data_IF_319678322097
#
_entry.id   IF_319678322097
#
_cell.length_a   1.000
_cell.length_b   1.000
_cell.length_c   1.000
_cell.angle_alpha   90.00
_cell.angle_beta   90.00
_cell.angle_gamma   90.00
#
_symmetry.space_group_name_H-M   'P 1'
#
loop_
_entity.id
_entity.type
_entity.pdbx_description
1 polymer ?
#
# COMPACT_ATOMS: atom_id res chain seq x y z
N UNK A 1 -11.97 -2.38 -6.16
CA UNK A 1 -13.33 -2.30 -5.40
C UNK A 1 -14.37 -1.55 -6.27
N UNK A 2 -15.22 -1.70 -5.71
CA UNK A 2 -16.82 -0.68 -6.34
C UNK A 2 -16.98 0.14 -5.16
N UNK A 3 -17.96 1.15 -5.51
CA UNK A 3 -18.37 2.34 -4.79
C UNK A 3 -19.64 1.81 -3.61
N UNK A 4 -19.87 0.74 -3.95
CA UNK A 4 -20.77 0.45 -3.25
C UNK A 4 -20.16 -0.47 -2.04
N UNK A 5 -19.13 -1.08 -2.60
CA UNK A 5 -18.31 -1.95 -1.51
C UNK A 5 -18.02 -0.88 -0.37
N UNK A 6 -17.11 0.80 -1.36
CA UNK A 6 -16.51 1.36 -0.89
C UNK A 6 -17.41 2.05 0.64
N UNK A 7 -18.90 2.55 0.22
CA UNK A 7 -19.35 2.93 0.96
C UNK A 7 -20.12 1.97 2.25
N UNK A 8 -20.06 0.69 2.22
CA UNK A 8 -20.28 -0.32 2.95
C UNK A 8 -18.93 -0.35 3.81
N UNK A 9 -17.77 0.12 3.62
CA UNK A 9 -16.48 -0.32 4.83
C UNK A 9 -16.80 0.80 5.42
N UNK A 10 -17.02 0.60 6.70
CA UNK A 10 -17.07 1.93 7.96
C UNK A 10 -16.04 2.73 8.50
N UNK A 11 -14.44 1.92 7.78
CA UNK A 11 -13.60 2.36 8.54
C UNK A 11 -12.76 3.83 7.33
N UNK A 12 -13.79 3.45 5.73
CA UNK A 12 -13.25 4.24 4.83
C UNK A 12 -14.10 5.80 4.73
N UNK A 13 -15.62 5.73 5.95
CA UNK A 13 -15.98 6.97 6.45
C UNK A 13 -15.65 8.41 7.02
N UNK A 14 -14.35 8.09 6.62
CA UNK A 14 -13.31 9.33 7.96
C UNK A 14 -12.80 10.17 6.38
N UNK A 15 -12.11 11.35 6.76
CA UNK A 15 -11.81 12.17 5.71
C UNK A 15 -10.07 11.47 5.26
N UNK A 16 -9.50 11.00 5.92
CA UNK A 16 -8.29 9.79 5.98
C UNK A 16 -8.76 8.92 4.76
N UNK A 17 -9.79 8.71 4.45
CA UNK A 17 -10.08 7.13 3.85
C UNK A 17 -9.42 6.10 4.68
N UNK A 18 -9.19 4.77 3.54
CA UNK A 18 -8.90 3.70 4.14
C UNK A 18 -8.01 3.03 2.98
N UNK A 19 -6.94 2.42 3.30
CA UNK A 19 -6.11 1.86 1.91
C UNK A 19 -6.94 0.39 2.67
N UNK A 20 -7.00 -0.44 1.16
CA UNK A 20 -7.93 -1.64 1.08
C UNK A 20 -6.63 -2.39 1.25
N UNK A 21 -5.94 -2.05 0.15
CA UNK A 21 -4.98 -3.34 -0.33
C UNK A 21 -3.86 -2.41 -0.75
N UNK A 22 -2.52 -3.25 -1.07
CA UNK A 22 -1.81 -2.30 -1.92
C UNK A 22 -2.06 -1.73 -3.30
N UNK A 23 -3.28 -1.70 -3.72
CA UNK A 23 -3.77 -1.46 -5.09
C UNK A 23 -5.29 -1.24 -4.79
N UNK A 24 -6.05 -0.89 -4.12
CA UNK A 24 -7.13 -0.46 -3.59
C UNK A 24 -7.15 0.79 -2.51
N UNK A 25 -7.66 1.70 -2.78
CA UNK A 25 -8.01 2.63 -1.76
C UNK A 25 -9.51 2.65 -2.25
N UNK A 26 -10.17 3.54 -0.92
CA UNK A 26 -11.59 4.14 -0.56
C UNK A 26 -11.44 4.97 0.27
N UNK A 27 -12.72 5.83 0.25
CA UNK A 27 -12.89 7.08 1.18
C UNK A 27 -14.63 7.26 0.39
N UNK A 28 -15.64 7.92 1.53
CA UNK A 28 -16.57 8.61 1.64
C UNK A 28 -16.73 9.77 2.41
N UNK A 29 -16.95 10.88 2.09
CA UNK A 29 -17.22 11.87 2.53
C UNK A 29 -18.05 12.86 2.37
N UNK A 30 -18.61 13.53 3.54
CA UNK A 30 -19.61 14.52 2.47
C UNK A 30 -19.07 15.94 2.19
N UNK A 31 -19.23 16.86 1.14
CA UNK A 31 -18.60 17.95 1.42
C UNK A 31 -19.69 18.89 1.21
N UNK A 32 -19.58 19.76 1.79
CA UNK A 32 -20.81 21.05 2.83
C UNK A 32 -20.61 22.15 2.03
N UNK A 33 -21.04 23.15 2.40
CA UNK A 33 -20.97 24.61 1.81
C UNK A 33 -21.95 25.45 2.33
N UNK A 34 -21.86 26.35 3.04
CA UNK A 34 -22.57 27.42 3.59
C UNK A 34 -22.33 29.27 2.97
N UNK A 35 -23.47 29.26 1.83
CA UNK A 35 -23.84 30.48 2.29
C UNK A 35 -23.45 31.60 3.13
N UNK A 36 -23.00 32.80 3.08
CA UNK A 36 -23.47 33.82 4.30
C UNK A 36 -23.37 35.22 4.11
N UNK A 37 -24.40 36.30 4.15
CA UNK A 37 -24.14 37.79 3.69
C UNK A 37 -23.42 38.04 4.57
N UNK A 38 -22.96 39.57 3.94
CA UNK A 38 -22.00 40.25 5.45
C UNK A 38 -22.74 40.45 6.28
N UNK A 39 -23.46 40.18 6.94
CA UNK A 39 -24.00 40.11 8.27
C UNK A 39 -23.99 39.16 8.56
N UNK A 40 -23.77 38.00 8.46
CA UNK A 40 -23.44 36.94 9.11
C UNK A 40 -25.10 35.71 8.78
N UNK A 41 -25.84 36.32 7.75
CA UNK A 41 -27.07 35.54 8.23
C UNK A 41 -27.11 34.19 6.72
N UNK A 42 -27.17 33.35 6.78
CA UNK A 42 -27.04 32.23 6.23
C UNK A 42 -28.06 32.02 5.41
N UNK A 43 -27.72 32.48 3.74
CA UNK A 43 -28.44 32.64 2.97
C UNK A 43 -28.64 31.13 1.88
N UNK A 44 -27.84 30.33 2.69
CA UNK A 44 -28.66 28.90 1.80
C UNK A 44 -26.74 27.81 2.08
N UNK A 45 -27.40 26.77 1.65
CA UNK A 45 -26.47 25.75 2.08
C UNK A 45 -26.41 24.40 0.85
N UNK A 46 -25.81 24.11 0.48
CA UNK A 46 -25.37 22.54 -0.05
C UNK A 46 -24.55 21.81 0.63
N UNK A 47 -24.60 20.64 -0.08
CA UNK A 47 -23.91 19.48 0.34
C UNK A 47 -23.77 18.32 -0.53
N UNK A 48 -22.66 17.25 -0.59
CA UNK A 48 -22.91 16.66 -1.28
C UNK A 48 -22.12 15.13 -1.15
N UNK A 49 -22.43 13.88 -1.19
CA UNK A 49 -21.55 12.78 -0.56
C UNK A 49 -20.79 12.63 -1.87
N UNK A 50 -19.67 12.12 -1.64
CA UNK A 50 -18.41 12.48 -2.15
C UNK A 50 -18.00 10.63 -1.91
N UNK A 51 -17.69 9.52 -3.09
CA UNK A 51 -17.42 8.51 -2.98
C UNK A 51 -16.28 8.04 -3.37
N UNK A 52 -15.18 8.08 -3.36
CA UNK A 52 -13.57 7.90 -4.03
C UNK A 52 -13.18 6.65 -3.65
N UNK A 53 -13.36 5.85 -5.17
CA UNK A 53 -12.38 4.55 -5.20
C UNK A 53 -10.91 5.01 -6.19
N UNK A 54 -9.73 4.30 -5.51
CA UNK A 54 -8.69 4.71 -6.41
C UNK A 54 -7.89 3.51 -6.84
N UNK A 55 -7.67 2.86 -7.51
CA UNK A 55 -7.31 1.34 -8.10
C UNK A 55 -5.53 1.75 -8.64
N UNK A 56 -4.86 1.24 -7.93
CA UNK A 56 -2.97 0.78 -8.69
C UNK A 56 -2.89 -0.16 -9.81
N UNK A 57 -2.12 -0.09 -9.97
CA UNK A 57 -1.55 -0.96 -11.14
C UNK A 57 -0.21 -1.78 -10.91
N UNK A 58 0.04 -3.16 -11.57
CA UNK A 58 1.31 -3.81 -11.20
C UNK A 58 2.10 -4.21 -12.83
N UNK A 59 2.32 -2.83 -13.26
CA UNK A 59 2.37 -3.33 -14.33
C UNK A 59 2.46 -1.89 -15.30
N UNK A 60 1.50 -0.53 -14.99
CA UNK A 60 1.77 0.52 -15.47
C UNK A 60 2.04 1.45 -14.38
N UNK A 61 3.04 2.27 -14.50
CA UNK A 61 2.70 3.55 -13.72
C UNK A 61 1.45 4.39 -13.46
N UNK A 62 0.41 4.00 -13.34
CA UNK A 62 -0.96 4.90 -13.33
C UNK A 62 -1.31 4.19 -12.82
N UNK A 63 -2.68 5.03 -12.17
CA UNK A 63 -3.85 4.85 -10.83
C UNK A 63 -4.70 5.29 -11.48
N UNK A 64 -5.98 4.96 -11.67
CA UNK A 64 -7.29 5.22 -11.79
C UNK A 64 -7.81 5.61 -10.48
N UNK A 65 -8.05 7.25 -10.47
CA UNK A 65 -8.94 7.65 -9.35
C UNK A 65 -10.31 8.02 -10.01
N UNK A 66 -11.24 7.44 -9.37
CA UNK A 66 -12.47 7.73 -9.25
C UNK A 66 -13.50 8.31 -8.07
N UNK A 67 -14.39 9.61 -8.77
CA UNK A 67 -15.41 9.64 -7.60
C UNK A 67 -16.86 8.73 -7.80
N UNK A 68 -17.97 9.31 -6.80
CA UNK A 68 -18.95 9.58 -7.39
C UNK A 68 -19.73 10.23 -6.61
N UNK A 69 -20.28 11.26 -7.16
CA UNK A 69 -21.03 12.51 -6.27
C UNK A 69 -22.61 12.27 -6.00
N UNK A 70 -23.07 11.82 -5.02
CA UNK A 70 -24.23 11.54 -4.75
C UNK A 70 -25.07 12.71 -3.68
N UNK A 71 -25.86 12.51 -3.39
CA UNK A 71 -26.71 12.86 -2.19
C UNK A 71 -26.68 14.19 -2.29
N UNK A 72 -26.86 14.90 -3.02
CA UNK A 72 -26.56 16.56 -3.48
C UNK A 72 -27.94 16.83 -2.68
N UNK A 73 -27.62 18.25 -1.68
CA UNK A 73 -28.84 18.69 -1.13
C UNK A 73 -28.74 20.08 -1.21
N UNK A 74 -29.50 20.82 -1.43
CA UNK A 74 -29.20 22.11 -1.52
C UNK A 74 -30.34 23.26 -0.73
N UNK A 75 -30.25 24.42 -0.43
CA UNK A 75 -31.18 25.21 -0.19
C UNK A 75 -30.72 26.91 -0.45
N UNK A 76 -31.85 27.70 -0.32
CA UNK A 76 -31.69 28.92 -0.28
C UNK A 76 -31.02 29.35 -1.57
N UNK A 77 -29.95 30.31 -1.56
CA UNK A 77 -29.13 30.43 -2.43
C UNK A 77 -29.04 29.40 -3.74
N UNK A 78 -28.55 28.64 -3.48
CA UNK A 78 -28.05 27.15 -3.84
C UNK A 78 -29.46 26.44 -4.43
N UNK A 79 -29.50 26.10 -5.88
CA UNK A 79 -30.49 25.49 -6.50
C UNK A 79 -29.68 24.19 -7.76
N UNK A 80 -30.77 24.02 -8.15
CA UNK A 80 -30.07 22.59 -9.19
C UNK A 80 -29.41 23.04 -10.33
N UNK A 81 -29.13 24.03 -10.35
CA UNK A 81 -28.26 25.38 -11.73
C UNK A 81 -27.37 25.45 -10.91
N UNK A 82 -26.80 25.18 -9.76
CA UNK A 82 -25.27 25.64 -9.07
C UNK A 82 -24.94 24.63 -9.71
N UNK A 83 -23.28 25.62 -9.94
CA UNK A 83 -22.35 24.82 -10.76
C UNK A 83 -21.37 23.84 -9.38
N UNK A 84 -20.82 22.85 -10.00
CA UNK A 84 -20.00 22.49 -9.03
C UNK A 84 -19.06 22.08 -9.98
N UNK A 85 -17.47 22.80 -9.56
CA UNK A 85 -16.98 22.48 -10.02
C UNK A 85 -14.99 21.48 -9.17
N UNK A 86 -15.21 20.66 -10.24
CA UNK A 86 -14.30 19.71 -9.29
C UNK A 86 -12.96 19.44 -10.16
N UNK A 87 -12.12 19.36 -9.26
CA UNK A 87 -10.43 19.35 -9.72
C UNK A 87 -9.95 18.00 -8.81
N UNK A 88 -9.04 17.36 -9.79
CA UNK A 88 -7.88 16.23 -9.14
C UNK A 88 -6.61 16.97 -9.24
N UNK A 89 -5.84 16.90 -8.18
CA UNK A 89 -4.47 17.53 -7.96
C UNK A 89 -3.83 16.33 -7.36
N UNK A 90 -2.63 15.90 -8.09
CA UNK A 90 -1.70 15.36 -7.58
C UNK A 90 0.09 16.18 -7.51
N UNK A 91 0.50 15.40 -6.83
CA UNK A 91 1.68 15.75 -6.19
C UNK A 91 1.77 16.77 -5.15
N UNK A 92 2.97 17.48 -4.81
CA UNK A 92 2.72 18.46 -3.45
C UNK A 92 2.61 19.57 -3.83
N UNK A 93 1.60 20.60 -4.80
CA UNK A 93 0.96 21.56 -5.18
C UNK A 93 0.76 21.05 -6.37
N UNK A 94 0.26 21.99 -7.49
CA UNK A 94 -0.53 21.98 -8.68
C UNK A 94 0.39 21.80 -10.11
N UNK A 95 1.62 21.66 -10.26
CA UNK A 95 2.78 21.34 -10.57
C UNK A 95 3.99 20.72 -10.58
N UNK A 96 3.46 19.41 -9.82
CA UNK A 96 4.66 18.41 -9.83
C UNK A 96 4.43 17.26 -11.06
N UNK A 97 5.78 18.00 -11.98
CA UNK A 97 5.88 17.24 -13.14
C UNK A 97 5.94 15.95 -13.57
N UNK A 98 6.28 14.84 -12.68
CA UNK A 98 6.29 13.70 -12.40
C UNK A 98 4.57 13.03 -11.83
N UNK A 99 3.91 13.71 -11.31
CA UNK A 99 2.89 12.97 -11.14
C UNK A 99 1.52 14.18 -11.81
N UNK A 100 1.30 13.38 -12.66
CA UNK A 100 0.60 13.99 -13.88
C UNK A 100 -1.09 13.29 -13.90
N UNK A 101 -2.09 14.75 -14.11
CA UNK A 101 -3.39 14.19 -13.87
C UNK A 101 -3.97 13.72 -15.21
N UNK A 102 -4.39 13.18 -16.28
CA UNK A 102 -4.77 12.81 -17.41
C UNK A 102 -6.16 11.68 -17.25
N UNK A 103 -6.83 11.65 -18.10
CA UNK A 103 -7.90 10.80 -18.85
C UNK A 103 -9.31 11.62 -18.52
N UNK A 104 -9.39 13.15 -18.54
CA UNK A 104 -10.42 13.43 -18.44
C UNK A 104 -10.37 15.24 -18.41
N UNK A 105 -11.36 15.96 -18.31
CA UNK A 105 -11.48 17.00 -18.08
C UNK A 105 -11.32 17.81 -16.44
N UNK A 106 -10.25 18.41 -16.58
CA UNK A 106 -9.64 18.73 -15.20
C UNK A 106 -9.16 20.25 -14.93
N UNK A 107 -10.06 21.27 -14.54
CA UNK A 107 -11.09 20.85 -13.33
C UNK A 107 -12.52 20.53 -14.54
N UNK A 108 -13.33 20.00 -14.29
CA UNK A 108 -14.73 19.21 -15.01
C UNK A 108 -15.98 20.32 -13.64
N UNK A 109 -16.49 20.99 -14.43
CA UNK A 109 -17.61 21.28 -14.29
C UNK A 109 -18.89 20.93 -14.49
N UNK A 110 -19.91 20.84 -14.15
CA UNK A 110 -21.39 20.58 -14.21
C UNK A 110 -22.29 21.04 -13.03
N UNK A 111 -23.69 20.83 -13.53
CA UNK A 111 -24.71 21.58 -12.30
C UNK A 111 -24.93 20.65 -11.55
N UNK A 112 -25.29 21.00 -10.21
CA UNK A 112 -26.05 20.14 -9.22
C UNK A 112 -26.74 19.25 -9.95
N UNK A 113 -28.05 19.30 -10.75
CA UNK A 113 -28.89 18.40 -11.48
C UNK A 113 -27.94 17.61 -12.68
N UNK A 114 -27.01 18.25 -12.86
CA UNK A 114 -26.43 17.40 -14.07
C UNK A 114 -25.77 15.77 -13.33
N UNK A 115 -24.81 16.17 -12.11
CA UNK A 115 -24.02 15.79 -10.98
C UNK A 115 -25.36 14.39 -9.93
N UNK A 116 -26.84 15.02 -9.93
CA UNK A 116 -27.60 14.19 -9.71
C UNK A 116 -27.97 13.20 -10.23
N UNK A 117 -28.11 13.54 -11.85
CA UNK A 117 -28.50 12.36 -12.64
C UNK A 117 -27.26 11.21 -13.09
N UNK A 118 -26.09 12.02 -12.98
CA UNK A 118 -25.10 11.02 -13.42
C UNK A 118 -23.48 11.84 -12.74
N UNK A 119 -23.32 11.26 -11.60
CA UNK A 119 -22.04 12.16 -10.70
C UNK A 119 -20.77 11.32 -10.83
N UNK A 120 -20.91 10.58 -11.81
CA UNK A 120 -19.19 9.54 -11.85
C UNK A 120 -18.32 10.30 -12.47
N UNK A 121 -16.89 10.81 -11.89
CA UNK A 121 -16.20 11.26 -12.71
C UNK A 121 -14.56 10.18 -12.30
N UNK A 122 -13.90 9.78 -13.25
CA UNK A 122 -12.98 9.11 -13.58
C UNK A 122 -10.80 9.99 -14.12
N UNK A 123 -10.46 10.00 -13.48
CA UNK A 123 -9.05 10.55 -13.91
C UNK A 123 -7.88 9.66 -13.32
N UNK A 124 -6.85 9.39 -14.06
CA UNK A 124 -5.98 9.08 -14.36
C UNK A 124 -4.95 9.69 -13.80
N UNK A 125 -3.87 9.14 -12.90
CA UNK A 125 -2.65 9.55 -12.00
C UNK A 125 -1.24 8.95 -12.80
N UNK A 126 -0.31 9.50 -13.52
CA UNK A 126 0.59 8.97 -13.93
C UNK A 126 1.60 9.40 -13.50
N UNK A 127 2.56 8.52 -13.49
CA UNK A 127 4.35 9.30 -13.12
C UNK A 127 5.17 8.32 -14.40
N UNK A 128 5.68 9.49 -15.16
CA UNK A 128 6.93 9.12 -16.20
C UNK A 128 7.72 7.58 -15.51
N UNK A 129 7.98 6.97 -16.53
CA UNK A 129 8.44 5.92 -15.68
C UNK A 129 10.33 5.63 -15.45
N UNK A 130 10.98 6.80 -16.17
CA UNK A 130 12.39 7.35 -15.91
C UNK A 130 12.23 8.46 -15.05
N UNK A 131 11.69 9.01 -14.23
CA UNK A 131 11.60 9.86 -13.19
C UNK A 131 11.53 9.67 -11.76
N UNK A 132 11.98 10.10 -11.26
CA UNK A 132 11.81 9.69 -9.03
C UNK A 132 13.37 8.83 -8.97
N UNK A 133 13.55 8.39 -7.43
CA UNK A 133 14.60 8.21 -6.66
C UNK A 133 15.26 7.34 -6.99
N UNK A 134 16.47 7.10 -6.96
CA UNK A 134 17.16 5.94 -6.82
C UNK A 134 17.30 5.23 -8.19
N UNK A 135 17.50 3.73 -8.25
CA UNK A 135 17.49 2.79 -9.11
C UNK A 135 16.04 2.71 -9.14
N UNK A 136 15.32 2.61 -8.33
CA UNK A 136 13.48 1.85 -8.92
C UNK A 136 12.67 3.06 -9.24
N UNK A 137 13.14 4.11 -9.33
CA UNK A 137 12.95 5.60 -9.69
C UNK A 137 11.66 5.39 -9.21
N UNK A 138 11.57 5.77 -7.49
CA UNK A 138 10.85 5.87 -6.86
C UNK A 138 9.98 7.28 -6.79
N UNK A 139 8.96 7.40 -7.17
CA UNK A 139 7.83 8.73 -7.10
C UNK A 139 6.64 9.00 -5.83
N UNK A 140 7.09 9.21 -4.68
CA UNK A 140 5.24 9.72 -4.03
C UNK A 140 4.65 10.24 -4.39
N UNK A 141 3.29 10.45 -5.35
CA UNK A 141 2.87 11.56 -5.40
C UNK A 141 1.19 11.84 -4.25
N UNK A 142 1.31 12.37 -3.61
CA UNK A 142 0.19 13.10 -3.17
C UNK A 142 -1.01 13.38 -3.72
N UNK A 143 -2.61 12.76 -3.68
CA UNK A 143 -3.47 13.00 -4.29
C UNK A 143 -4.67 13.76 -3.95
N UNK A 144 -5.78 14.32 -4.29
CA UNK A 144 -6.19 15.29 -3.79
C UNK A 144 -8.03 15.66 -4.49
N UNK A 145 -8.66 15.44 -4.15
CA UNK A 145 -10.17 16.17 -4.83
C UNK A 145 -10.40 17.03 -4.17
N UNK A 146 -10.72 18.14 -5.08
CA UNK A 146 -11.11 19.40 -4.68
C UNK A 146 -12.22 20.36 -5.13
N UNK A 147 -13.06 20.91 -4.70
CA UNK A 147 -14.18 21.20 -5.08
C UNK A 147 -14.83 22.55 -4.79
N UNK A 148 -15.23 23.27 -5.85
CA UNK A 148 -15.69 24.43 -5.95
C UNK A 148 -16.78 24.65 -6.50
N UNK A 149 -18.02 26.01 -5.34
CA UNK A 149 -19.25 25.93 -6.04
C UNK A 149 -19.68 26.97 -6.56
N UNK A 150 -20.25 27.52 -7.34
CA UNK A 150 -21.08 28.48 -8.09
C UNK A 150 -22.78 29.12 -7.77
N UNK A 151 -22.65 30.22 -7.42
CA UNK A 151 -24.48 30.31 -7.56
C UNK A 151 -24.98 30.50 -8.75
N UNK A 152 -26.38 29.97 -9.26
CA UNK A 152 -26.93 29.93 -9.73
C UNK A 152 -26.77 31.81 -11.05
N UNK A 153 -26.64 32.59 -10.02
CA UNK A 153 -26.96 33.72 -10.33
C UNK A 153 -25.88 34.63 -10.70
N UNK A 154 -24.63 34.30 -10.32
CA UNK A 154 -23.59 35.05 -9.84
C UNK A 154 -21.99 34.60 -9.58
N UNK A 155 -20.68 35.23 -10.05
CA UNK A 155 -19.03 35.50 -10.44
C UNK A 155 -18.81 34.97 -9.02
N UNK A 156 -19.28 34.79 -7.77
CA UNK A 156 -18.58 34.47 -6.85
C UNK A 156 -18.83 32.99 -6.21
N UNK A 157 -17.80 32.33 -6.87
CA UNK A 157 -17.40 31.11 -6.44
C UNK A 157 -17.47 31.03 -5.06
N UNK A 158 -17.35 30.23 -4.30
CA UNK A 158 -16.65 29.37 -2.93
C UNK A 158 -15.21 29.37 -3.00
N UNK A 159 -14.27 29.49 -1.62
CA UNK A 159 -13.09 28.93 -1.89
C UNK A 159 -13.02 27.63 -2.32
N UNK A 160 -12.05 26.78 -3.10
CA UNK A 160 -11.24 25.20 -3.06
C UNK A 160 -11.77 24.85 -1.49
N UNK A 161 -12.75 23.73 -1.46
CA UNK A 161 -13.07 22.79 -0.45
C UNK A 161 -12.17 22.03 -0.87
N UNK A 162 -11.64 21.38 0.34
CA UNK A 162 -10.62 20.30 -0.06
C UNK A 162 -11.18 18.81 0.40
N UNK A 163 -11.44 17.79 -0.51
CA UNK A 163 -11.59 16.64 0.37
C UNK A 163 -10.18 16.44 1.23
N UNK A 164 -9.94 14.47 1.50
CA UNK A 164 -9.11 14.11 2.19
C UNK A 164 -7.74 13.95 1.19
N UNK A 165 -6.85 14.10 1.61
CA UNK A 165 -6.13 13.80 0.75
C UNK A 165 -5.55 12.17 0.97
N UNK A 166 -4.71 11.54 -0.37
CA UNK A 166 -4.25 10.22 0.19
C UNK A 166 -2.06 10.39 -0.74
N UNK A 167 -1.80 9.39 -0.11
CA UNK A 167 -0.46 8.96 -1.24
C UNK A 167 0.00 8.02 -2.34
N UNK A 168 0.18 7.95 -3.07
CA UNK A 168 0.64 6.80 -4.43
C UNK A 168 2.26 6.30 -4.52
N UNK A 169 2.67 5.52 -4.52
CA UNK A 169 3.96 5.48 -4.70
C UNK A 169 4.32 5.07 -6.25
N UNK A 170 4.56 5.15 -6.72
CA UNK A 170 5.02 4.94 -8.23
C UNK A 170 6.45 4.21 -8.39
N UNK A 171 6.97 3.63 -9.13
CA UNK A 171 8.05 2.70 -9.16
C UNK A 171 8.16 2.22 -10.30
N UNK A 172 9.44 2.11 -11.12
CA UNK A 172 10.15 1.26 -12.27
C UNK A 172 11.15 0.50 -11.36
N UNK A 173 11.06 -0.89 -10.51
CA UNK A 173 11.83 -1.71 -10.23
C UNK A 173 11.89 -2.68 -11.31
N UNK A 174 13.10 -2.96 -12.12
CA UNK A 174 13.74 -3.70 -13.23
C UNK A 174 13.27 -5.40 -12.67
N UNK A 175 13.87 -5.49 -11.46
CA UNK A 175 14.00 -6.94 -11.01
C UNK A 175 12.80 -7.32 -10.21
N UNK A 176 10.92 -6.62 -10.28
CA UNK A 176 10.24 -7.14 -10.11
C UNK A 176 9.90 -8.00 -11.60
N UNK A 177 8.72 -8.75 -11.23
CA UNK A 177 7.93 -9.56 -12.69
C UNK A 177 7.84 -8.63 -13.82
N UNK A 178 6.91 -7.56 -12.86
CA UNK A 178 6.32 -6.39 -13.92
C UNK A 178 6.83 -5.54 -14.02
N UNK A 179 7.84 -5.20 -13.63
CA UNK A 179 9.38 -3.96 -13.92
C UNK A 179 8.74 -2.18 -12.91
N UNK A 180 7.31 -2.10 -13.34
CA UNK A 180 6.75 -0.66 -12.73
C UNK A 180 5.41 -1.05 -12.28
N UNK A 181 5.35 -0.15 -11.61
CA UNK A 181 3.62 -0.25 -10.89
C UNK A 181 3.72 1.45 -10.50
N UNK A 182 2.47 1.40 -9.64
CA UNK A 182 1.74 2.15 -8.76
C UNK A 182 0.87 1.54 -7.38
N UNK A 183 1.44 2.31 -5.67
CA UNK A 183 0.63 1.04 -4.80
C UNK A 183 1.17 2.04 -4.42
N UNK A 184 -0.31 2.00 -2.52
CA UNK A 184 -0.78 2.45 -1.76
C UNK A 184 -0.16 2.20 -0.59
N UNK A 185 1.91 2.45 -0.91
CA UNK A 185 2.32 1.97 0.31
C UNK A 185 2.47 2.34 1.47
N UNK A 186 1.32 3.14 2.25
CA UNK A 186 1.26 3.35 3.53
C UNK A 186 0.99 1.25 4.10
N UNK A 187 -0.21 0.76 3.52
CA UNK A 187 -0.34 -0.40 4.03
C UNK A 187 1.01 -1.47 3.37
N UNK A 188 1.65 -1.74 5.66
CA UNK A 188 2.77 -2.63 5.03
C UNK A 188 2.26 -4.27 4.87
N UNK A 189 2.42 -5.09 3.60
CA UNK A 189 2.13 -5.84 3.47
C UNK A 189 1.93 -7.29 4.32
N UNK A 190 1.64 -8.55 4.33
CA UNK A 190 1.75 -9.59 4.79
C UNK A 190 1.69 -10.76 4.22
N UNK A 191 2.73 -11.42 4.08
CA UNK A 191 3.07 -12.81 3.91
C UNK A 191 2.29 -13.59 4.74
N UNK A 192 1.32 -14.60 4.07
CA UNK A 192 0.44 -15.38 4.89
C UNK A 192 1.21 -17.04 4.30
N UNK A 193 1.46 -17.84 5.38
CA UNK A 193 1.38 -19.45 5.59
C UNK A 193 0.54 -19.76 6.01
N UNK A 194 0.22 -21.10 6.35
CA UNK A 194 -0.85 -22.41 6.61
C UNK A 194 0.01 -22.99 7.35
N UNK A 195 0.22 -24.09 8.45
CA UNK A 195 0.58 -25.11 9.18
C UNK A 195 -0.18 -26.12 8.27
N UNK A 196 -1.73 -25.90 7.86
CA UNK A 196 -2.33 -27.16 6.86
C UNK A 196 -2.11 -26.78 5.53
N UNK A 197 -1.27 -25.90 4.83
CA UNK A 197 -1.00 -26.43 3.45
C UNK A 197 0.16 -27.41 3.47
N UNK A 198 -0.37 -28.43 2.81
CA UNK A 198 0.72 -29.19 3.14
C UNK A 198 1.98 -29.42 1.65
N UNK A 199 1.70 -28.18 0.49
CA UNK A 199 2.94 -27.78 -0.28
C UNK A 199 4.14 -27.08 0.52
N UNK A 200 3.94 -26.44 2.23
CA UNK A 200 4.95 -25.67 2.37
C UNK A 200 4.98 -25.71 4.20
N UNK A 201 4.34 -27.15 4.59
CA UNK A 201 3.75 -27.25 5.93
C UNK A 201 4.78 -27.09 6.86
N UNK A 202 5.83 -27.86 6.78
CA UNK A 202 7.34 -27.49 7.48
C UNK A 202 8.27 -26.55 7.31
N UNK A 203 7.90 -25.55 6.94
CA UNK A 203 8.33 -24.16 6.59
C UNK A 203 7.28 -23.44 7.67
N UNK A 204 5.96 -23.68 7.20
CA UNK A 204 5.09 -22.96 7.81
C UNK A 204 5.25 -23.07 9.58
N UNK A 205 4.81 -24.27 10.15
CA UNK A 205 5.54 -24.72 11.48
C UNK A 205 7.26 -24.15 12.19
N UNK A 206 8.07 -23.96 11.34
CA UNK A 206 9.07 -23.65 11.67
C UNK A 206 9.11 -22.34 11.81
N UNK A 207 8.43 -21.00 11.14
CA UNK A 207 8.07 -20.11 11.32
C UNK A 207 7.44 -19.57 12.57
N UNK A 208 6.57 -20.41 12.52
CA UNK A 208 5.54 -20.59 13.70
C UNK A 208 6.49 -20.69 14.65
N UNK A 209 7.50 -21.36 14.89
CA UNK A 209 8.12 -22.16 16.12
C UNK A 209 8.85 -20.53 16.54
N UNK A 210 9.24 -20.27 15.33
CA UNK A 210 10.21 -18.86 15.53
C UNK A 210 9.78 -18.06 16.04
N UNK A 211 8.39 -17.71 15.72
CA UNK A 211 7.35 -16.67 16.54
C UNK A 211 6.81 -17.35 18.01
N UNK A 212 6.37 -18.32 18.46
CA UNK A 212 5.83 -18.55 19.29
C UNK A 212 6.68 -19.01 20.76
N UNK A 213 7.62 -19.83 20.20
CA UNK A 213 8.76 -20.55 21.29
C UNK A 213 10.25 -20.32 20.56
N UNK A 214 10.87 -19.00 19.81
CA UNK A 214 11.76 -18.87 19.72
C UNK A 214 12.88 -19.02 20.50
N UNK A 215 13.10 -19.56 21.54
CA UNK A 215 14.20 -19.65 22.46
C UNK A 215 14.36 -21.84 22.14
N UNK A 216 13.36 -22.71 22.06
CA UNK A 216 13.76 -23.50 21.46
C UNK A 216 14.11 -24.09 19.84
N UNK A 217 14.38 -22.63 19.30
CA UNK A 217 15.12 -22.83 17.68
C UNK A 217 16.65 -22.65 17.98
N UNK A 218 16.77 -23.47 16.77
CA UNK A 218 18.63 -23.71 16.80
C UNK A 218 18.67 -22.57 15.50
N UNK A 219 20.20 -21.97 16.01
CA UNK A 219 20.66 -21.86 16.84
C UNK A 219 20.48 -21.64 18.23
N UNK A 220 20.70 -21.81 19.48
CA UNK A 220 20.99 -20.55 20.82
C UNK A 220 22.15 -19.80 20.55
N UNK A 221 20.82 -18.98 21.32
CA UNK A 221 21.48 -17.90 21.92
C UNK A 221 23.23 -17.99 22.48
N UNK A 222 24.25 -17.23 22.35
CA UNK A 222 25.69 -18.21 22.97
C UNK A 222 25.82 -17.18 24.28
N UNK A 223 25.00 -15.97 24.13
CA UNK A 223 24.84 -15.15 25.14
C UNK A 223 24.12 -14.92 26.29
N UNK A 224 22.99 -16.24 25.99
CA UNK A 224 22.17 -16.25 26.92
C UNK A 224 20.77 -15.33 27.05
N UNK A 225 21.16 -13.95 26.14
CA UNK A 225 19.94 -13.11 26.09
C UNK A 225 18.79 -14.04 25.49
N UNK A 226 17.67 -13.43 25.61
CA UNK A 226 16.39 -13.70 25.20
C UNK A 226 16.29 -13.88 23.79
N UNK A 227 15.90 -15.05 22.94
CA UNK A 227 16.15 -15.00 21.34
C UNK A 227 14.88 -14.37 20.98
N UNK A 228 14.61 -12.92 20.76
CA UNK A 228 13.70 -12.57 19.95
C UNK A 228 13.81 -12.33 17.85
N UNK A 229 13.24 -13.25 17.47
CA UNK A 229 12.88 -13.29 15.92
C UNK A 229 12.04 -12.17 15.55
N UNK A 230 12.35 -11.22 14.74
CA UNK A 230 11.06 -10.48 14.18
C UNK A 230 10.19 -10.65 13.04
N UNK A 231 9.31 -10.06 12.45
CA UNK A 231 8.62 -10.28 11.32
C UNK A 231 6.79 -10.77 11.42
N UNK A 232 6.68 -11.17 12.80
CA UNK A 232 5.43 -11.56 12.99
C UNK A 232 4.22 -10.49 13.53
N UNK A 233 3.64 -10.37 11.69
CA UNK A 233 2.09 -9.82 11.71
C UNK A 233 1.66 -9.87 13.15
N UNK A 234 1.37 -10.80 13.49
CA UNK A 234 0.51 -10.50 14.73
C UNK A 234 0.51 -9.93 15.75
N UNK A 235 2.22 -9.78 16.11
CA UNK A 235 2.98 -8.79 17.21
C UNK A 235 3.51 -7.50 16.75
N UNK A 236 2.80 -6.98 15.18
CA UNK A 236 3.03 -5.94 14.58
C UNK A 236 4.75 -5.94 13.99
N UNK A 237 5.45 -7.09 14.23
CA UNK A 237 6.71 -7.07 13.98
C UNK A 237 6.89 -6.97 12.55
N UNK A 238 7.90 -6.30 11.72
CA UNK A 238 8.22 -6.46 10.67
C UNK A 238 9.75 -6.58 10.06
N UNK A 239 9.69 -7.08 9.02
CA UNK A 239 10.87 -7.38 8.34
C UNK A 239 11.04 -6.90 7.32
N UNK A 240 11.94 -6.24 6.92
CA UNK A 240 12.51 -5.19 5.74
C UNK A 240 13.28 -6.22 4.70
N UNK A 241 13.05 -5.63 2.79
CA UNK A 241 13.23 -6.56 1.81
C UNK A 241 14.63 -6.52 1.62
N UNK A 242 15.39 -7.57 1.59
CA UNK A 242 16.74 -7.09 1.04
C UNK A 242 16.55 -7.74 -0.24
N UNK A 243 17.08 -6.74 -1.33
CA UNK A 243 17.58 -7.35 -2.49
C UNK A 243 19.04 -7.71 -2.77
N UNK A 244 19.58 -8.51 -2.86
CA UNK A 244 21.06 -8.64 -3.33
C UNK A 244 21.27 -7.71 -4.20
N UNK A 245 20.51 -7.90 -4.99
CA UNK A 245 21.23 -6.90 -6.76
C UNK A 245 21.04 -5.31 -6.47
N UNK A 246 20.39 -5.10 -5.41
CA UNK A 246 20.68 -3.58 -5.23
C UNK A 246 21.98 -2.04 -5.74
N UNK A 247 22.64 -3.13 -4.25
CA UNK A 247 23.94 -2.53 -4.78
C UNK A 247 25.06 -3.78 -3.62
N UNK A 248 25.83 -3.14 -3.40
CA UNK A 248 26.85 -4.05 -2.72
C UNK A 248 27.07 -4.23 -2.07
N UNK A 249 26.52 -3.44 -1.32
CA UNK A 249 25.81 -3.48 0.66
C UNK A 249 24.90 -4.12 1.04
N UNK A 250 24.15 -4.84 -0.06
CA UNK A 250 22.78 -5.33 -0.02
C UNK A 250 23.33 -6.88 -0.31
N UNK A 251 24.36 -6.90 -1.58
CA UNK A 251 24.73 -8.27 -2.12
C UNK A 251 25.95 -9.09 -0.88
N UNK A 252 26.79 -8.07 -0.26
CA UNK A 252 27.27 -8.85 0.68
C UNK A 252 26.28 -9.25 2.31
N UNK A 253 25.49 -8.48 2.53
CA UNK A 253 24.45 -8.71 3.60
C UNK A 253 23.78 -10.11 2.99
N UNK A 254 23.37 -10.26 1.67
CA UNK A 254 22.63 -11.30 1.09
C UNK A 254 24.12 -12.59 1.78
N UNK A 255 24.85 -12.25 1.48
CA UNK A 255 26.02 -13.58 1.43
C UNK A 255 25.98 -13.74 2.83
N UNK A 256 26.35 -12.99 3.97
CA UNK A 256 26.54 -13.07 5.01
C UNK A 256 25.16 -13.79 6.03
N UNK A 257 24.25 -13.16 5.85
CA UNK A 257 23.13 -14.13 6.03
C UNK A 257 22.68 -15.45 5.40
N UNK A 258 23.41 -16.06 4.25
CA UNK A 258 23.46 -17.43 3.58
C UNK A 258 24.99 -18.08 4.74
N UNK A 259 25.83 -17.55 4.76
CA UNK A 259 27.36 -18.16 5.36
C UNK A 259 26.69 -18.20 6.48
N UNK A 260 25.94 -17.30 7.42
CA UNK A 260 26.03 -17.69 8.74
C UNK A 260 24.66 -19.10 8.86
N UNK A 261 23.74 -18.65 8.38
CA UNK A 261 22.38 -20.17 8.00
C UNK A 261 23.58 -21.44 7.84
N UNK A 262 24.56 -21.44 6.17
CA UNK A 262 24.91 -22.38 6.09
C UNK A 262 26.10 -22.81 7.50
N UNK A 263 26.61 -22.33 8.53
CA UNK A 263 27.24 -22.57 9.35
C UNK A 263 26.35 -23.44 10.64
N UNK A 264 25.35 -22.65 10.89
CA UNK A 264 24.19 -23.12 11.40
C UNK A 264 23.54 -24.32 11.46
N UNK A 265 23.74 -24.81 10.09
CA UNK A 265 22.90 -25.88 9.81
C UNK A 265 23.75 -27.27 9.64
N UNK A 266 25.32 -26.90 9.19
CA UNK A 266 26.15 -27.72 9.39
C UNK A 266 26.18 -28.61 10.43
N UNK A 267 26.26 -28.13 11.43
CA UNK A 267 26.58 -28.93 12.87
C UNK A 267 24.94 -30.28 12.88
N UNK A 268 23.76 -29.75 12.41
CA UNK A 268 22.63 -30.68 12.59
C UNK A 268 22.36 -31.37 11.39
N UNK A 269 21.93 -32.62 12.23
CA UNK A 269 21.69 -33.77 11.52
C UNK A 269 20.41 -33.82 10.58
N UNK A 270 20.63 -34.18 9.15
CA UNK A 270 19.52 -34.16 8.08
C UNK A 270 19.25 -35.51 7.41
N UNK A 271 18.25 -35.66 6.91
CA UNK A 271 17.51 -36.47 5.87
C UNK A 271 18.60 -36.39 4.33
N UNK A 272 18.03 -37.27 3.20
CA UNK A 272 18.89 -37.07 1.77
C UNK A 272 17.66 -35.95 0.80
N UNK A 273 16.37 -35.49 1.58
CA UNK A 273 15.30 -34.89 1.10
C UNK A 273 15.15 -33.72 1.72
N UNK A 274 15.86 -33.15 2.76
CA UNK A 274 15.87 -32.37 3.30
C UNK A 274 16.80 -31.14 3.20
N UNK A 275 16.25 -29.78 3.01
CA UNK A 275 17.04 -28.64 2.89
C UNK A 275 17.26 -28.02 4.16
N UNK A 276 17.95 -27.05 4.76
CA UNK A 276 17.72 -26.31 5.68
C UNK A 276 17.29 -24.76 5.54
N UNK A 277 16.26 -24.82 6.03
CA UNK A 277 15.37 -23.55 5.91
C UNK A 277 15.91 -22.18 6.81
N UNK A 278 15.42 -21.09 6.68
CA UNK A 278 16.00 -20.10 7.71
C UNK A 278 14.70 -18.94 7.65
N UNK A 279 14.75 -18.41 9.05
CA UNK A 279 13.98 -17.01 9.14
C UNK A 279 14.71 -16.50 10.06
N UNK A 280 14.57 -14.95 9.94
CA UNK A 280 14.38 -14.23 9.01
C UNK A 280 14.88 -14.63 7.97
N UNK A 281 14.39 -14.73 6.70
CA UNK A 281 14.71 -15.00 5.51
C UNK A 281 16.40 -14.55 4.69
N UNK A 282 16.72 -14.95 4.18
CA UNK A 282 18.28 -14.51 3.43
C UNK A 282 18.41 -13.23 2.57
N UNK A 283 16.78 -12.64 2.28
CA UNK A 283 16.74 -11.58 1.61
C UNK A 283 15.80 -10.83 2.10
N UNK A 284 16.28 -11.04 3.91
CA UNK A 284 15.81 -9.91 4.97
C UNK A 284 17.13 -8.84 5.16
N UNK A 285 16.83 -7.60 5.17
CA UNK A 285 17.89 -7.38 6.44
C UNK A 285 18.01 -7.59 8.08
N UNK A 286 16.94 -8.33 8.35
CA UNK A 286 16.83 -8.87 9.95
C UNK A 286 17.69 -10.08 10.15
N UNK A 287 18.22 -10.65 8.84
CA UNK A 287 18.70 -12.19 8.48
C UNK A 287 19.87 -12.42 9.55
N UNK A 288 19.96 -14.24 9.29
CA UNK A 288 21.34 -14.49 10.30
C UNK A 288 22.42 -13.66 10.07
N UNK A 289 22.84 -13.11 9.26
CA UNK A 289 23.79 -12.18 8.96
C UNK A 289 24.40 -10.91 9.62
N UNK A 290 22.92 -10.28 10.36
CA UNK A 290 23.46 -9.34 11.43
C UNK A 290 23.82 -9.72 12.65
N UNK A 291 24.38 -11.32 12.82
CA UNK A 291 25.41 -11.48 13.99
C UNK A 291 24.79 -11.69 15.45
N UNK A 292 23.72 -11.47 15.53
CA UNK A 292 22.64 -11.29 17.09
C UNK A 292 22.27 -12.27 17.46
N UNK A 293 22.26 -13.71 16.66
CA UNK A 293 21.48 -14.78 16.87
C UNK A 293 20.41 -14.89 17.07
N UNK A 294 19.56 -13.83 16.71
CA UNK A 294 18.26 -13.84 16.30
C UNK A 294 17.52 -14.00 15.62
N UNK A 295 17.67 -15.36 14.71
CA UNK A 295 17.44 -16.40 13.21
C UNK A 295 17.09 -17.93 13.99
N UNK A 296 16.58 -18.29 13.20
CA UNK A 296 16.07 -20.05 13.18
C UNK A 296 16.39 -20.63 12.43
N UNK A 297 16.74 -21.58 11.99
CA UNK A 297 17.28 -22.71 11.06
C UNK A 297 16.70 -23.96 11.70
N UNK A 298 15.95 -24.81 10.41
CA UNK A 298 15.55 -26.04 10.82
C UNK A 298 15.54 -26.46 9.37
N UNK A 299 16.27 -28.19 9.36
CA UNK A 299 15.98 -28.86 8.10
C UNK A 299 14.67 -29.42 7.80
N UNK A 300 14.05 -28.98 6.84
CA UNK A 300 12.45 -28.89 6.66
C UNK A 300 12.61 -30.15 4.65
N UNK A 301 11.50 -30.82 4.74
CA UNK A 301 11.49 -31.45 2.94
C UNK A 301 11.80 -30.37 2.02
N UNK A 302 12.72 -30.72 1.37
CA UNK A 302 13.59 -29.83 -0.29
C UNK A 302 12.33 -29.48 -0.39
N UNK A 303 11.55 -30.08 -1.39
CA UNK A 303 10.07 -29.30 -1.73
C UNK A 303 9.06 -28.71 -1.53
N UNK A 304 8.93 -28.88 0.38
CA UNK A 304 8.15 -27.49 1.24
C UNK A 304 9.17 -26.48 0.89
N UNK A 305 10.29 -26.24 1.41
CA UNK A 305 11.52 -25.40 0.91
C UNK A 305 11.18 -24.60 -0.30
N UNK A 306 11.10 -24.99 -1.37
CA UNK A 306 11.46 -24.67 -2.62
C UNK A 306 9.88 -24.27 -2.80
N UNK A 307 8.91 -24.69 -2.59
CA UNK A 307 7.75 -24.24 -2.36
C UNK A 307 7.43 -22.53 -1.75
N UNK A 308 8.10 -22.15 -0.67
CA UNK A 308 7.76 -21.88 0.10
C UNK A 308 8.89 -20.54 0.00
N UNK A 309 10.08 -20.60 -0.86
CA UNK A 309 11.09 -19.66 -1.65
C UNK A 309 10.24 -19.29 -3.05
N UNK A 310 9.25 -20.17 -3.93
CA UNK A 310 8.69 -19.51 -4.50
C UNK A 310 7.49 -18.89 -4.22
N UNK A 311 6.40 -18.99 -2.90
CA UNK A 311 5.74 -18.37 -2.77
C UNK A 311 6.00 -16.51 -2.02
N UNK A 312 7.23 -16.82 -1.32
CA UNK A 312 7.94 -15.72 -1.35
C UNK A 312 8.15 -14.32 -2.48
N UNK A 313 9.04 -14.80 -3.31
CA UNK A 313 9.24 -14.61 -4.54
C UNK A 313 7.83 -13.85 -5.11
N UNK A 314 6.57 -14.64 -5.25
CA UNK A 314 5.31 -14.48 -5.71
C UNK A 314 5.16 -13.36 -4.80
N UNK A 315 5.17 -13.54 -3.68
CA UNK A 315 4.69 -12.27 -2.59
C UNK A 315 5.25 -11.04 -2.91
N UNK A 316 6.60 -11.18 -3.38
CA UNK A 316 7.39 -9.81 -3.57
C UNK A 316 7.13 -9.05 -4.46
N UNK A 317 6.72 -9.84 -5.65
CA UNK A 317 6.16 -9.62 -6.98
C UNK A 317 4.98 -9.14 -7.05
N UNK A 318 3.81 -9.52 -6.44
CA UNK A 318 2.85 -9.45 -6.41
C UNK A 318 2.25 -8.05 -5.31
N UNK A 319 3.04 -7.77 -4.75
CA UNK A 319 2.10 -6.59 -3.57
C UNK A 319 3.52 -5.82 -3.60
N UNK A 320 4.35 -5.81 -4.92
CA UNK A 320 5.53 -4.77 -5.15
C UNK A 320 6.37 -4.63 -4.01
N UNK A 321 7.02 -5.57 -3.52
CA UNK A 321 7.82 -4.76 -2.40
C UNK A 321 9.07 -4.61 -2.82
N UNK A 322 9.65 -3.29 -2.66
CA UNK A 322 10.71 -3.12 -3.31
C UNK A 322 12.19 -3.27 -2.26
N UNK A 323 12.87 -3.21 -2.67
CA UNK A 323 14.43 -3.18 -1.62
C UNK A 323 13.61 -2.07 -0.73
N UNK A 324 14.47 -2.61 0.42
CA UNK A 324 14.16 -2.05 1.63
C UNK A 324 12.59 -1.56 2.29
N UNK A 325 11.41 -1.77 1.66
CA UNK A 325 10.15 -1.76 1.91
C UNK A 325 10.10 -3.09 3.08
N UNK A 326 9.41 -2.72 4.05
CA UNK A 326 8.68 -3.25 5.14
C UNK A 326 7.68 -4.32 4.52
N UNK A 327 7.70 -5.44 5.36
CA UNK A 327 6.65 -6.73 5.05
C UNK A 327 6.51 -7.31 6.31
N UNK A 328 5.49 -7.78 6.62
CA UNK A 328 5.06 -8.97 8.09
C UNK A 328 5.13 -10.31 6.89
N UNK A 329 4.80 -11.60 8.16
CA UNK A 329 4.64 -12.66 7.60
C UNK A 329 3.11 -13.10 8.79
N UNK A 330 2.44 -13.83 8.24
CA UNK A 330 1.52 -14.29 9.12
C UNK A 330 1.52 -15.89 9.38
N UNK A 331 1.25 -16.71 10.31
CA UNK A 331 1.17 -17.92 10.00
C UNK A 331 -0.29 -18.07 10.38
N UNK A 332 -0.82 -19.23 9.81
CA UNK A 332 -1.92 -19.31 9.99
C UNK A 332 -2.49 -20.69 10.71
N UNK A 333 -3.30 -21.19 11.34
CA UNK A 333 -3.08 -23.19 11.50
C UNK A 333 -3.47 -24.12 10.06
#
# INVERSE_FOLDING_TARGET
>A
MDFNACRANPDAGVREGKVISRYDFCRYQTIYSIAVSASGQTLGTISFLQTEVTTGSNGTREVLSSVEITDIRYSGVYTAASQIQTYRAAGTGANDPECTVSGGTNPYTATAAQLQGNGFLGMNITSPPTTGDGDDKIKVCTIQWFYKIFFPAGTYPTQWLSGGFSTVRFDSASYLPSKQGAVFSELTPSMTMSMSDTRVKGVAQHINQAFTDPGSTLPVKSDNSPKVIPGNAQQGSTLSRLYSGANPLAAQAYADNRSAVSRACTPLPHGPLEECDEFPFASTWEGAGVGNGNFSVKYVSATENSNAGYDLANFYGSQRILHNDTFKVLITP
#
